data_IF_694308111488
#
_entry.id   IF_694308111488
#
_cell.length_a   1.000
_cell.length_b   1.000
_cell.length_c   1.000
_cell.angle_alpha   90.00
_cell.angle_beta   90.00
_cell.angle_gamma   90.00
#
_symmetry.space_group_name_H-M   'P 1'
#
loop_
_entity.id
_entity.type
_entity.pdbx_description
1 polymer ?
#
# COMPACT_ATOMS: atom_id res chain seq x y z
N UNK A 1 8.56 11.10 -6.85
CA UNK A 1 8.26 9.62 -7.45
C UNK A 1 7.82 9.13 -6.75
N UNK A 2 6.20 7.84 -7.01
CA UNK A 2 5.72 7.18 -6.05
C UNK A 2 6.58 5.80 -6.82
N UNK A 3 7.15 4.75 -5.82
CA UNK A 3 6.95 3.60 -6.50
C UNK A 3 5.88 2.48 -5.43
N UNK A 4 5.68 1.48 -6.74
CA UNK A 4 4.24 0.74 -6.56
C UNK A 4 5.02 -1.09 -6.15
N UNK A 5 4.91 -1.79 -5.64
CA UNK A 5 4.80 -2.61 -5.44
C UNK A 5 3.46 -3.54 -5.46
N UNK A 6 2.98 -4.34 -6.06
CA UNK A 6 1.73 -5.26 -5.77
C UNK A 6 2.31 -6.81 -5.56
N UNK A 7 2.02 -7.51 -4.63
CA UNK A 7 2.35 -8.89 -4.49
C UNK A 7 1.06 -9.70 -4.10
N UNK A 8 0.57 -11.18 -4.80
CA UNK A 8 -0.12 -11.63 -4.42
C UNK A 8 0.32 -12.56 -3.29
N UNK A 9 -0.54 -12.49 -2.08
CA UNK A 9 -0.54 -13.02 -1.06
C UNK A 9 -0.44 -12.20 0.06
N UNK A 10 -0.87 -12.96 1.37
CA UNK A 10 -0.25 -12.13 2.25
C UNK A 10 0.94 -12.23 2.20
N UNK A 11 1.86 -11.17 2.69
CA UNK A 11 3.28 -10.53 2.60
C UNK A 11 3.66 -9.89 4.00
N UNK A 12 3.11 -9.95 5.02
CA UNK A 12 3.35 -9.70 6.08
C UNK A 12 2.63 -10.13 7.16
N UNK A 13 2.42 -9.77 8.43
CA UNK A 13 2.02 -9.67 9.09
C UNK A 13 0.59 -8.49 9.62
N UNK A 14 -0.46 -9.28 9.47
CA UNK A 14 -1.58 -8.60 9.34
C UNK A 14 -2.16 -7.88 10.38
N UNK A 15 -1.60 -8.49 11.72
CA UNK A 15 -2.15 -7.81 12.59
C UNK A 15 -1.53 -6.54 13.26
N UNK A 16 -0.36 -6.30 12.11
CA UNK A 16 0.17 -4.88 12.06
C UNK A 16 -0.12 -3.58 11.15
N UNK A 17 -1.32 -4.13 10.44
CA UNK A 17 -2.32 -3.04 9.59
C UNK A 17 -3.20 -2.17 10.47
N UNK A 18 -3.20 -1.12 10.95
CA UNK A 18 -3.69 -0.98 11.91
C UNK A 18 -5.38 -0.01 11.56
N UNK A 19 -5.02 0.66 10.10
CA UNK A 19 -6.17 1.69 9.78
C UNK A 19 -6.60 0.77 8.42
N UNK A 20 -7.96 1.20 8.60
CA UNK A 20 -8.98 0.74 7.41
C UNK A 20 -9.48 1.66 6.45
N UNK A 21 -9.54 1.79 4.99
CA UNK A 21 -10.12 2.42 4.11
C UNK A 21 -10.91 2.01 2.96
N UNK A 22 -12.12 2.35 3.25
CA UNK A 22 -12.34 1.85 2.06
C UNK A 22 -12.17 1.73 0.35
N UNK A 23 -12.26 0.64 -0.55
CA UNK A 23 -11.68 0.55 -1.41
C UNK A 23 -12.11 0.08 -2.05
N UNK A 24 -13.13 0.41 -3.09
CA UNK A 24 -14.82 -0.12 -3.78
C UNK A 24 -15.57 -0.92 -2.97
N UNK A 25 -16.62 -2.09 -3.18
CA UNK A 25 -16.95 -2.98 -2.81
C UNK A 25 -16.19 -3.60 -1.50
N UNK A 26 -14.57 -3.33 -1.22
CA UNK A 26 -14.16 -3.94 -0.14
C UNK A 26 -13.70 -3.25 0.61
N UNK A 27 -12.90 -3.44 1.96
CA UNK A 27 -12.13 -2.34 2.53
C UNK A 27 -10.70 -2.98 3.06
N UNK A 28 -9.50 -1.88 2.37
CA UNK A 28 -8.17 -2.09 2.66
C UNK A 28 -8.47 -2.02 4.36
N UNK A 29 -6.85 -2.95 4.66
CA UNK A 29 -6.67 -2.72 5.98
C UNK A 29 -5.04 -2.44 5.13
N UNK A 30 -4.33 -1.02 6.19
CA UNK A 30 -3.34 -0.35 6.18
C UNK A 30 -2.61 0.10 6.93
N UNK A 31 -0.98 0.69 6.66
CA UNK A 31 -0.53 1.52 7.48
C UNK A 31 0.43 2.03 6.94
N UNK A 32 0.95 3.52 7.65
CA UNK A 32 2.10 4.38 6.76
C UNK A 32 3.00 4.58 8.17
N UNK A 33 4.11 4.67 7.58
CA UNK A 33 5.14 4.99 8.12
C UNK A 33 6.13 5.49 7.54
N UNK A 34 6.69 6.78 8.72
CA UNK A 34 7.60 7.68 7.78
C UNK A 34 9.22 7.29 8.90
N UNK A 35 10.25 7.25 7.79
CA UNK A 35 11.59 7.24 8.26
C UNK A 35 12.06 8.72 7.99
N UNK A 36 12.81 9.40 8.48
CA UNK A 36 13.77 10.41 8.66
C UNK A 36 15.12 9.80 8.89
N UNK A 37 15.86 10.23 8.02
CA UNK A 37 17.36 9.76 8.20
C UNK A 37 18.05 9.60 6.70
N UNK A 38 17.45 9.57 5.55
CA UNK A 38 18.26 8.82 4.49
C UNK A 38 18.86 10.58 4.01
N UNK A 39 20.07 10.50 3.20
CA UNK A 39 20.61 11.78 2.88
C UNK A 39 19.73 12.32 1.53
N UNK A 40 18.70 11.56 0.97
CA UNK A 40 17.68 11.91 0.37
C UNK A 40 16.03 12.60 0.81
N UNK A 41 15.98 12.69 2.32
CA UNK A 41 14.85 13.35 2.83
C UNK A 41 13.88 12.30 3.48
N UNK A 42 13.08 12.70 3.79
CA UNK A 42 12.02 11.97 4.47
C UNK A 42 11.61 10.93 3.52
N UNK A 43 11.29 9.40 4.17
CA UNK A 43 10.55 8.65 3.31
C UNK A 43 8.88 8.54 4.03
N UNK A 44 8.13 8.27 3.36
CA UNK A 44 7.02 8.06 3.52
C UNK A 44 6.12 6.39 3.16
N UNK A 45 6.53 5.58 3.76
CA UNK A 45 6.50 4.19 2.80
C UNK A 45 4.80 3.54 3.39
N UNK A 46 3.45 3.94 2.39
CA UNK A 46 2.51 2.83 2.53
C UNK A 46 2.43 1.37 2.71
N UNK A 47 1.98 0.77 3.44
CA UNK A 47 1.78 -1.03 3.27
C UNK A 47 0.05 -0.83 3.16
N UNK A 48 -0.70 -1.35 2.64
CA UNK A 48 -1.94 -2.07 2.37
C UNK A 48 -2.16 -3.71 1.73
N UNK A 49 -3.44 -3.89 2.82
CA UNK A 49 -3.66 -4.95 2.12
C UNK A 49 -5.27 -5.32 1.83
N UNK A 50 -5.86 -5.74 0.62
CA UNK A 50 -7.07 -6.31 0.07
C UNK A 50 -8.11 -7.40 -0.31
N UNK A 51 -8.63 -7.89 0.13
CA UNK A 51 -8.83 -8.81 -0.27
C UNK A 51 -10.09 -8.52 -1.55
N UNK A 52 -9.30 -9.98 -2.57
CA UNK A 52 -9.89 -9.32 -3.83
C UNK A 52 -10.18 -10.65 -4.52
N UNK A 53 -10.96 -10.88 -6.10
CA UNK A 53 -11.25 -12.36 -6.33
C UNK A 53 -9.84 -12.55 -6.68
N UNK A 54 -9.87 -14.34 -6.10
CA UNK A 54 -8.62 -15.23 -6.07
C UNK A 54 -8.16 -14.85 -5.51
N UNK A 55 -8.05 -14.08 -4.27
CA UNK A 55 -7.32 -13.83 -3.21
C UNK A 55 -6.46 -12.72 -2.39
N UNK A 56 -5.93 -12.46 -1.75
CA UNK A 56 -5.58 -11.27 -0.92
C UNK A 56 -4.16 -10.71 -1.88
N UNK A 57 -4.41 -9.43 -2.36
CA UNK A 57 -3.32 -8.24 -2.95
C UNK A 57 -2.67 -7.54 -1.81
N UNK A 58 -1.38 -7.68 -1.59
CA UNK A 58 -0.73 -6.87 -0.51
C UNK A 58 -0.02 -5.22 -1.67
N UNK A 59 0.03 -4.19 -1.14
CA UNK A 59 0.26 -3.36 -1.48
C UNK A 59 1.26 -2.44 -1.06
N UNK A 60 2.88 -2.17 -1.38
CA UNK A 60 3.66 -1.11 -0.98
C UNK A 60 4.00 -0.06 -1.65
N UNK A 61 3.44 1.23 -1.08
CA UNK A 61 4.66 2.01 -1.81
C UNK A 61 5.12 3.23 -0.67
N UNK A 62 6.11 3.70 -2.02
CA UNK A 62 7.27 4.82 -1.19
C UNK A 62 7.31 5.67 -2.01
N UNK A 63 7.37 7.42 -0.91
CA UNK A 63 7.63 8.30 -1.67
C UNK A 63 8.96 9.33 -0.62
N UNK A 64 9.18 9.63 -1.83
CA UNK A 64 10.82 10.50 -0.94
C UNK A 64 9.91 11.98 -0.99
N UNK A 65 9.88 12.85 -0.03
CA UNK A 65 9.49 14.48 0.33
C UNK A 65 10.20 15.00 1.13
N UNK A 66 10.59 15.96 1.02
CA UNK A 66 11.23 16.49 2.44
C UNK A 66 10.56 18.19 2.35
N UNK A 67 9.14 18.39 1.85
CA UNK A 67 8.10 19.09 2.36
C UNK A 67 7.31 18.64 3.89
N UNK A 68 7.58 17.42 4.24
CA UNK A 68 7.01 16.51 5.88
C UNK A 68 5.56 16.36 5.28
N UNK A 69 4.87 16.85 4.40
CA UNK A 69 3.85 16.15 3.94
C UNK A 69 3.37 15.20 3.50
N UNK A 70 2.64 14.70 4.20
CA UNK A 70 1.96 12.88 4.12
C UNK A 70 1.44 12.90 2.32
N UNK A 71 1.96 12.51 1.60
CA UNK A 71 1.89 12.12 0.62
C UNK A 71 -0.33 11.09 0.20
N UNK A 72 -0.56 11.72 -0.60
CA UNK A 72 -1.88 10.99 -0.62
C UNK A 72 -2.29 9.88 -0.86
N UNK A 73 -0.99 9.10 -1.46
CA UNK A 73 -0.88 7.88 -2.48
C UNK A 73 -1.65 7.33 -3.58
N UNK A 74 -2.70 8.70 -4.02
CA UNK A 74 -3.52 8.60 -4.99
C UNK A 74 -3.56 7.09 -5.89
N UNK A 75 -2.32 7.40 -6.71
CA UNK A 75 -1.85 6.09 -7.44
C UNK A 75 -1.90 4.87 -7.27
N UNK A 76 -1.39 4.64 -5.59
CA UNK A 76 -0.88 3.27 -5.67
C UNK A 76 -2.57 2.88 -5.03
N UNK A 77 -3.50 3.32 -4.10
CA UNK A 77 -4.96 3.17 -4.21
C UNK A 77 -5.11 2.90 -5.11
N UNK A 78 -5.67 3.61 -6.36
CA UNK A 78 -5.95 3.57 -7.85
C UNK A 78 -5.85 1.66 -8.20
N UNK A 79 -4.48 1.74 -8.22
CA UNK A 79 -3.67 0.55 -8.11
C UNK A 79 -4.25 -0.72 -7.68
N UNK A 80 -4.38 -0.66 -6.49
CA UNK A 80 -5.03 -1.30 -5.55
C UNK A 80 -6.47 -1.69 -5.54
N UNK A 81 -7.19 -1.13 -6.15
CA UNK A 81 -8.39 -0.86 -6.21
C UNK A 81 -8.72 -1.67 -7.62
N UNK A 82 -8.15 -1.73 -8.34
CA UNK A 82 -8.10 -2.22 -9.71
C UNK A 82 -7.17 -4.06 -10.00
N UNK A 83 -6.56 -4.24 -9.13
CA UNK A 83 -5.57 -5.39 -8.86
C UNK A 83 -6.24 -6.36 -9.09
N UNK A 84 -6.08 -7.24 -9.51
CA UNK A 84 -7.25 -8.61 -9.61
C UNK A 84 -6.33 -9.78 -9.50
N UNK A 85 -6.51 -10.86 -8.54
CA UNK A 85 -5.69 -12.11 -8.94
C UNK A 85 -6.29 -13.03 -9.61
N UNK A 86 -6.01 -13.30 -10.78
CA UNK A 86 -6.36 -14.31 -11.84
C UNK A 86 -5.81 -16.19 -11.03
N UNK A 87 -6.74 -16.77 -11.20
CA UNK A 87 -5.96 -18.28 -10.89
C UNK A 87 -4.25 -18.56 -12.02
N UNK A 88 -3.70 -19.15 -11.22
CA UNK A 88 -2.57 -19.27 -11.66
C UNK A 88 -3.35 -21.25 -12.72
N UNK A 89 -3.25 -21.32 -13.68
CA UNK A 89 -3.74 -22.36 -14.89
C UNK A 89 -2.52 -23.04 -14.51
#
# INVERSE_FOLDING_TARGET
>A
MVEIRLTPGHGGDATTLTQRRPLGATIARYRVTRETGGSGGEETTLVAEAQRSGGVVRLEASVQRDDGAEPDFEPAWSALATARCTEIR
#
